data_IF_303353647095
#
_entry.id   IF_303353647095
#
_cell.length_a   1.000
_cell.length_b   1.000
_cell.length_c   1.000
_cell.angle_alpha   90.00
_cell.angle_beta   90.00
_cell.angle_gamma   90.00
#
_symmetry.space_group_name_H-M   'P 1'
#
loop_
_entity.id
_entity.type
_entity.pdbx_description
1 polymer ?
#
# COMPACT_ATOMS: atom_id res chain seq x y z
N UNK A 1 18.24 -31.38 14.60
CA UNK A 1 17.82 -30.85 16.15
C UNK A 1 17.41 -29.40 15.96
N UNK A 2 16.62 -28.78 15.89
CA UNK A 2 15.53 -27.58 15.76
C UNK A 2 16.11 -26.68 16.93
N UNK A 3 16.48 -25.45 16.77
CA UNK A 3 17.12 -25.27 17.72
C UNK A 3 16.34 -23.89 18.91
N UNK A 4 15.83 -25.01 19.97
CA UNK A 4 14.91 -24.25 20.75
C UNK A 4 15.18 -22.76 21.24
N UNK A 5 15.92 -22.13 20.50
CA UNK A 5 16.70 -20.67 20.94
C UNK A 5 15.32 -20.06 20.64
N UNK A 6 15.34 -19.41 19.41
CA UNK A 6 14.44 -18.37 18.83
C UNK A 6 13.16 -18.25 19.76
N UNK A 7 12.38 -19.33 20.17
CA UNK A 7 11.21 -18.99 21.17
C UNK A 7 11.93 -18.71 22.78
N UNK A 8 12.87 -18.30 22.76
CA UNK A 8 13.12 -18.30 24.32
C UNK A 8 13.47 -16.67 24.13
N UNK A 9 13.91 -15.83 22.63
CA UNK A 9 13.97 -14.51 22.93
C UNK A 9 12.98 -13.72 23.27
N UNK A 10 11.28 -13.82 23.32
CA UNK A 10 10.24 -13.31 23.85
C UNK A 10 10.38 -13.30 25.52
N UNK A 11 11.29 -13.91 26.20
CA UNK A 11 10.99 -14.08 27.35
C UNK A 11 11.70 -13.10 28.22
N UNK A 12 12.70 -12.32 27.86
CA UNK A 12 13.38 -11.72 28.41
C UNK A 12 13.65 -9.91 27.75
N UNK A 13 12.88 -9.33 27.63
CA UNK A 13 12.65 -7.79 27.14
C UNK A 13 11.62 -7.40 27.37
N UNK A 14 11.46 -7.21 29.33
CA UNK A 14 10.28 -6.76 29.76
C UNK A 14 10.91 -5.59 30.76
N UNK A 15 11.70 -4.94 29.85
CA UNK A 15 12.42 -3.19 30.66
C UNK A 15 12.44 -2.39 29.31
N UNK A 16 11.76 -1.47 28.82
CA UNK A 16 11.66 -0.40 27.70
C UNK A 16 10.38 -0.86 26.80
N UNK A 17 9.30 -0.52 26.77
CA UNK A 17 8.63 -0.82 25.98
C UNK A 17 8.25 -0.03 25.01
N UNK A 18 9.31 -0.53 23.91
CA UNK A 18 8.62 -0.56 22.47
C UNK A 18 7.74 -1.68 21.89
N UNK A 19 6.62 -2.15 22.32
CA UNK A 19 6.40 -3.26 21.51
C UNK A 19 6.17 -3.10 19.80
N UNK A 20 7.45 -3.49 19.34
CA UNK A 20 7.08 -3.87 18.13
C UNK A 20 6.29 -4.55 17.37
N UNK A 21 4.95 -3.44 17.11
CA UNK A 21 3.84 -4.12 16.45
C UNK A 21 4.46 -4.37 14.93
N UNK A 22 4.36 -5.48 14.71
CA UNK A 22 4.29 -6.59 13.91
C UNK A 22 2.94 -6.61 12.84
N UNK A 23 2.70 -5.91 11.54
CA UNK A 23 1.53 -5.87 10.91
C UNK A 23 0.96 -7.55 10.35
N UNK A 24 0.25 -7.76 10.98
CA UNK A 24 -0.20 -9.01 10.16
C UNK A 24 0.74 -10.01 11.23
N UNK A 25 1.36 -10.12 12.79
CA UNK A 25 1.68 -11.09 13.35
C UNK A 25 0.27 -11.78 13.73
N UNK A 26 -0.97 -11.73 13.70
CA UNK A 26 -1.80 -12.65 14.10
C UNK A 26 -1.96 -13.51 12.76
N UNK A 27 -2.47 -13.11 11.66
CA UNK A 27 -2.51 -13.76 10.65
C UNK A 27 -0.75 -14.63 10.51
N UNK A 28 0.02 -14.21 10.22
CA UNK A 28 1.18 -15.07 10.39
C UNK A 28 1.26 -16.20 11.39
N UNK A 29 0.77 -16.08 12.64
CA UNK A 29 0.89 -17.37 14.01
C UNK A 29 -0.41 -18.10 12.74
N UNK A 30 -1.29 -17.34 12.99
CA UNK A 30 -2.19 -18.39 12.37
C UNK A 30 -2.00 -19.45 11.20
N UNK A 31 -1.22 -19.01 10.04
CA UNK A 31 -1.17 -19.76 8.66
C UNK A 31 0.59 -20.38 9.16
N UNK A 32 1.48 -19.94 10.32
CA UNK A 32 2.82 -20.79 9.87
C UNK A 32 3.62 -20.77 8.95
N UNK A 33 3.65 -19.41 7.75
CA UNK A 33 4.12 -19.72 6.39
C UNK A 33 6.24 -20.21 6.59
N UNK A 34 6.88 -21.08 5.60
CA UNK A 34 8.15 -20.54 6.37
C UNK A 34 8.53 -19.61 4.96
N UNK A 35 9.01 -18.46 5.45
CA UNK A 35 9.34 -17.29 4.95
C UNK A 35 10.86 -17.40 5.13
N UNK A 36 11.72 -17.04 4.17
CA UNK A 36 13.37 -16.35 3.88
C UNK A 36 13.16 -15.09 3.93
N UNK A 37 13.66 -14.16 4.63
CA UNK A 37 13.59 -12.99 5.10
C UNK A 37 14.16 -12.17 4.08
N UNK A 38 16.06 -12.79 3.94
CA UNK A 38 16.88 -12.18 3.47
C UNK A 38 15.72 -12.80 1.50
N UNK A 39 15.30 -13.23 0.97
CA UNK A 39 15.18 -13.65 -0.31
C UNK A 39 14.05 -13.07 -0.69
N UNK A 40 13.28 -12.68 0.29
CA UNK A 40 11.78 -12.19 0.49
C UNK A 40 10.31 -13.05 -0.19
N UNK A 41 10.94 -14.42 0.19
CA UNK A 41 10.44 -15.31 -0.32
C UNK A 41 9.35 -16.35 0.45
N UNK A 42 8.62 -17.03 0.40
CA UNK A 42 7.85 -17.67 0.97
C UNK A 42 7.86 -19.29 0.38
N UNK A 43 8.50 -20.53 1.34
CA UNK A 43 8.26 -21.66 0.67
C UNK A 43 7.45 -22.53 0.74
N UNK A 44 7.04 -22.68 2.13
CA UNK A 44 5.72 -23.93 1.98
C UNK A 44 4.57 -23.25 3.30
N UNK A 45 3.40 -23.23 2.97
CA UNK A 45 2.38 -22.96 4.08
C UNK A 45 1.96 -24.59 4.99
N UNK A 46 1.74 -24.15 6.16
CA UNK A 46 1.29 -24.58 7.05
C UNK A 46 0.04 -25.87 5.98
N UNK A 47 0.40 -27.03 6.26
CA UNK A 47 -0.88 -28.24 5.51
C UNK A 47 -2.31 -28.04 5.60
N UNK A 48 -2.88 -27.09 7.10
CA UNK A 48 -4.30 -26.99 7.18
C UNK A 48 -4.46 -25.75 6.14
N UNK A 49 -3.04 -24.84 5.70
CA UNK A 49 -3.82 -23.40 4.77
C UNK A 49 -3.92 -24.07 3.39
N UNK A 50 -3.13 -25.12 3.04
CA UNK A 50 -2.71 -25.80 1.71
C UNK A 50 -4.50 -25.92 1.53
N UNK A 51 -5.82 -26.16 1.83
CA UNK A 51 -7.25 -26.68 1.42
C UNK A 51 -8.28 -25.59 1.54
N UNK A 52 -7.89 -24.85 2.95
CA UNK A 52 -9.29 -23.78 3.50
C UNK A 52 -8.35 -22.36 2.98
N UNK A 53 -6.78 -22.12 3.08
CA UNK A 53 -6.61 -20.36 2.71
C UNK A 53 -6.44 -20.37 1.39
N UNK A 54 -6.03 -21.27 0.68
CA UNK A 54 -5.10 -21.09 -0.81
C UNK A 54 -5.64 -22.21 -1.19
N UNK A 55 -6.87 -22.39 -1.52
CA UNK A 55 -7.67 -23.52 -2.97
C UNK A 55 -6.96 -23.72 -4.59
N UNK A 56 -6.72 -22.22 -4.16
CA UNK A 56 -6.19 -21.63 -6.14
C UNK A 56 -4.57 -21.58 -5.93
N UNK A 57 -3.53 -22.20 -5.56
CA UNK A 57 -2.40 -21.79 -5.24
C UNK A 57 -1.86 -21.21 -6.28
N UNK A 58 -2.32 -22.13 -7.71
CA UNK A 58 -1.42 -22.29 -8.81
C UNK A 58 -1.83 -20.79 -9.61
N UNK A 59 -2.87 -19.77 -8.73
CA UNK A 59 -2.37 -17.90 -9.42
C UNK A 59 -0.93 -18.16 -9.00
N UNK A 60 -0.13 -17.62 -10.10
CA UNK A 60 1.40 -17.21 -9.81
C UNK A 60 0.81 -15.59 -9.41
N UNK A 61 1.58 -15.21 -7.98
CA UNK A 61 1.74 -14.39 -7.79
C UNK A 61 2.47 -13.06 -8.51
N UNK A 62 1.21 -12.69 -9.17
CA UNK A 62 1.84 -11.77 -10.46
C UNK A 62 2.32 -10.51 -9.02
N UNK A 63 3.62 -10.22 -9.34
CA UNK A 63 3.63 -8.76 -8.53
C UNK A 63 3.49 -7.92 -9.20
N UNK A 64 2.25 -7.16 -8.89
CA UNK A 64 2.32 -5.73 -9.52
C UNK A 64 3.11 -5.02 -9.75
N UNK A 65 3.87 -4.89 -11.03
CA UNK A 65 4.41 -3.51 -11.23
C UNK A 65 3.90 -2.50 -11.55
N UNK A 66 4.38 -1.41 -10.87
CA UNK A 66 3.28 -0.30 -11.32
C UNK A 66 3.28 -0.10 -12.78
N UNK A 67 2.40 -0.26 -13.17
CA UNK A 67 2.22 -0.01 -14.71
C UNK A 67 1.37 1.30 -14.37
N UNK A 68 1.52 2.44 -15.27
CA UNK A 68 0.70 3.24 -15.50
C UNK A 68 -0.76 2.99 -15.59
N UNK A 69 -1.96 3.44 -15.47
CA UNK A 69 -2.77 2.87 -16.14
C UNK A 69 -3.10 3.52 -17.20
N UNK A 70 -2.58 2.52 -18.48
CA UNK A 70 -3.32 2.42 -19.37
C UNK A 70 -4.76 2.77 -19.68
N UNK A 71 -5.53 3.72 -20.30
CA UNK A 71 -6.87 4.26 -20.14
C UNK A 71 -7.82 3.36 -20.36
N UNK A 72 -7.66 2.10 -20.98
CA UNK A 72 -8.50 1.41 -21.76
C UNK A 72 -8.67 -0.45 -21.79
N UNK A 73 -8.51 -0.24 -19.98
CA UNK A 73 -8.73 -1.73 -19.51
C UNK A 73 -9.98 -1.87 -18.28
N UNK A 74 -10.96 -2.43 -18.99
CA UNK A 74 -12.87 -2.09 -18.84
C UNK A 74 -12.28 -3.08 -17.17
N UNK A 75 -12.37 -2.22 -16.46
CA UNK A 75 -12.23 -3.10 -14.87
C UNK A 75 -13.25 -3.57 -14.87
N UNK A 76 -13.80 -4.82 -14.28
CA UNK A 76 -14.78 -5.20 -13.99
C UNK A 76 -14.60 -5.56 -12.16
N UNK A 77 -15.73 -4.72 -12.00
CA UNK A 77 -16.22 -4.29 -10.25
C UNK A 77 -16.99 -5.33 -10.16
N UNK A 78 -15.98 -5.94 -8.94
CA UNK A 78 -16.83 -7.23 -7.88
C UNK A 78 -18.43 -6.69 -7.41
N UNK A 79 -19.45 -7.11 -7.32
CA UNK A 79 -20.62 -7.20 -6.66
C UNK A 79 -20.86 -6.44 -5.31
N UNK A 80 -19.93 -7.19 -4.40
CA UNK A 80 -19.23 -6.58 -3.22
C UNK A 80 -19.26 -4.88 -3.25
N UNK A 81 -18.62 -4.38 -3.99
CA UNK A 81 -17.91 -2.82 -4.74
C UNK A 81 -18.35 -2.58 -5.74
N UNK A 82 -19.73 -2.74 -6.23
CA UNK A 82 -20.25 -1.91 -7.09
C UNK A 82 -20.66 -0.99 -7.03
N UNK A 83 -21.28 -0.26 -5.92
CA UNK A 83 -21.54 1.25 -5.68
C UNK A 83 -20.45 1.78 -5.49
N UNK A 84 -19.37 1.34 -5.22
CA UNK A 84 -18.33 1.89 -5.62
C UNK A 84 -17.20 1.74 -7.13
N UNK A 85 -17.86 1.55 -7.96
CA UNK A 85 -17.76 1.40 -9.12
C UNK A 85 -16.97 2.84 -10.34
N UNK A 86 -17.75 4.14 -9.90
CA UNK A 86 -16.51 5.39 -9.95
C UNK A 86 -15.81 5.47 -9.65
N UNK A 87 -15.39 4.91 -8.65
CA UNK A 87 -13.62 4.95 -8.07
C UNK A 87 -12.94 4.29 -8.95
N UNK A 88 -13.15 3.38 -9.81
CA UNK A 88 -12.53 2.34 -10.92
C UNK A 88 -12.91 2.35 -12.31
N UNK A 89 -13.07 3.86 -12.30
CA UNK A 89 -13.81 4.01 -13.52
C UNK A 89 -12.24 5.14 -13.95
N UNK A 90 -11.43 4.73 -14.67
CA UNK A 90 -10.26 5.31 -15.16
C UNK A 90 -9.88 7.11 -15.77
N UNK A 91 -11.23 6.98 -16.38
CA UNK A 91 -11.50 8.46 -16.97
C UNK A 91 -11.85 9.68 -15.66
N UNK A 92 -12.80 8.78 -15.00
CA UNK A 92 -13.02 10.04 -13.88
C UNK A 92 -12.13 10.25 -12.66
N UNK A 93 -11.30 8.89 -12.15
CA UNK A 93 -10.11 9.42 -11.23
C UNK A 93 -9.41 10.25 -12.11
N UNK A 94 -9.41 10.24 -13.02
CA UNK A 94 -7.52 11.28 -13.38
C UNK A 94 -8.59 13.06 -13.70
N UNK A 95 -10.10 13.03 -13.31
CA UNK A 95 -10.54 14.44 -12.68
C UNK A 95 -10.72 14.75 -11.16
N UNK A 96 -10.37 16.04 -10.59
CA UNK A 96 -10.55 16.50 -9.48
C UNK A 96 -12.23 16.08 -8.93
N UNK A 97 -11.82 15.94 -7.81
CA UNK A 97 -13.77 15.60 -7.34
C UNK A 97 -13.51 17.46 -6.92
N UNK A 98 -15.42 17.48 -7.23
CA UNK A 98 -16.02 19.04 -6.97
C UNK A 98 -15.72 19.17 -5.47
N UNK A 99 -15.82 20.62 -5.49
CA UNK A 99 -14.94 20.85 -4.17
C UNK A 99 -15.91 20.61 -2.79
N UNK A 100 -16.06 20.67 -1.91
CA UNK A 100 -16.93 20.38 -0.86
C UNK A 100 -16.68 21.63 0.49
N UNK A 101 -17.97 21.10 1.16
CA UNK A 101 -18.13 22.85 1.68
C UNK A 101 -16.98 22.66 3.43
N UNK A 102 -16.19 21.49 3.17
CA UNK A 102 -15.07 21.12 4.57
C UNK A 102 -14.09 21.60 3.47
N UNK A 103 -13.92 22.06 2.65
CA UNK A 103 -12.49 22.13 1.69
C UNK A 103 -12.19 23.48 2.18
N UNK A 104 -10.66 23.31 2.29
CA UNK A 104 -9.65 25.05 3.54
C UNK A 104 -10.04 25.64 1.92
N UNK A 105 -10.42 26.66 2.42
CA UNK A 105 -10.87 28.28 1.56
C UNK A 105 -9.20 28.71 2.02
N UNK A 106 -8.84 29.57 0.95
CA UNK A 106 -7.86 30.36 1.37
C UNK A 106 -8.48 31.91 0.85
N UNK A 107 -9.13 32.19 2.21
CA UNK A 107 -9.55 34.04 1.84
C UNK A 107 -8.51 34.90 2.08
N UNK A 108 -8.28 35.66 0.73
CA UNK A 108 -7.51 36.82 0.85
C UNK A 108 -7.73 38.28 1.66
N UNK A 109 -7.28 38.94 2.19
CA UNK A 109 -7.26 39.65 2.51
C UNK A 109 -7.98 40.81 1.73
N UNK A 110 -9.06 41.68 2.60
CA UNK A 110 -9.42 42.68 1.41
C UNK A 110 -8.23 43.78 0.84
N UNK A 111 -8.48 44.06 -0.29
CA UNK A 111 -6.66 44.58 -0.99
C UNK A 111 -5.32 43.77 -0.65
N UNK A 112 -5.53 42.89 -0.51
CA UNK A 112 -4.15 42.09 -0.26
C UNK A 112 -3.61 41.45 -2.10
N UNK A 113 -2.65 41.91 -1.81
CA UNK A 113 -2.20 41.34 -3.31
C UNK A 113 -0.89 40.62 -2.86
N UNK A 114 -1.05 39.22 -3.83
CA UNK A 114 -0.47 38.03 -3.41
C UNK A 114 1.10 38.68 -3.51
N UNK A 115 2.01 37.77 -3.08
CA UNK A 115 3.88 38.00 -3.24
C UNK A 115 4.42 38.01 -4.09
N UNK A 116 5.00 38.46 -5.37
CA UNK A 116 5.60 38.12 -6.51
C UNK A 116 7.17 37.76 -6.31
N UNK A 117 7.15 36.73 -6.47
CA UNK A 117 8.67 35.79 -5.97
C UNK A 117 9.04 35.75 -7.06
N UNK A 118 10.60 36.01 -7.04
CA UNK A 118 11.32 34.93 -8.77
C UNK A 118 11.20 33.89 -8.54
N UNK A 119 10.88 33.28 -10.04
CA UNK A 119 10.79 31.40 -9.82
C UNK A 119 12.48 31.41 -9.55
N UNK A 120 12.77 30.43 -8.97
CA UNK A 120 14.13 29.66 -8.92
C UNK A 120 14.16 28.79 -10.47
N UNK A 121 15.41 29.02 -11.09
CA UNK A 121 15.35 28.69 -12.53
C UNK A 121 16.06 27.26 -12.06
N UNK A 122 14.99 25.87 -12.57
CA UNK A 122 15.13 24.59 -12.19
C UNK A 122 16.33 24.20 -13.10
N UNK A 123 16.99 23.31 -12.72
CA UNK A 123 17.98 22.48 -13.88
C UNK A 123 17.03 21.84 -14.99
N UNK A 124 17.77 21.27 -15.58
CA UNK A 124 17.22 20.43 -16.82
C UNK A 124 16.69 18.98 -16.45
N UNK A 125 18.09 18.47 -15.00
CA UNK A 125 17.84 17.22 -14.50
C UNK A 125 16.39 16.99 -13.64
N UNK A 126 16.12 18.21 -13.10
CA UNK A 126 14.94 18.29 -12.20
C UNK A 126 13.99 18.33 -13.27
N UNK A 127 14.16 19.19 -14.21
CA UNK A 127 12.96 19.64 -15.10
C UNK A 127 12.13 18.25 -15.91
N UNK A 128 13.08 17.58 -16.18
CA UNK A 128 13.30 15.97 -16.70
C UNK A 128 12.43 15.11 -15.72
N UNK A 129 12.47 15.15 -14.48
CA UNK A 129 12.45 14.36 -13.51
C UNK A 129 10.95 14.76 -12.93
N UNK A 130 10.39 16.05 -13.52
CA UNK A 130 8.76 16.81 -12.75
C UNK A 130 7.65 16.33 -14.03
N UNK A 131 8.52 16.26 -15.33
CA UNK A 131 7.67 16.21 -16.83
C UNK A 131 7.21 14.46 -16.89
#
# INVERSE_FOLDING_TARGET
MINKKLVKIFSLVSLLTFTAHIPGLPWLCKHNPHLLWSENHIFVWAPSCNRQCLPNWAVPLQSTSIESPDADKDVTVLWEYRDLAEVFNSVKVTQAPPNWEWDCAITLKEAAVPPRSRICPISQEETHTME
#
